data_IF_722112036769
#
_entry.id   IF_722112036769
#
_cell.length_a   1.000
_cell.length_b   1.000
_cell.length_c   1.000
_cell.angle_alpha   90.00
_cell.angle_beta   90.00
_cell.angle_gamma   90.00
#
_symmetry.space_group_name_H-M   'P 1'
#
loop_
_entity.id
_entity.type
_entity.pdbx_description
1 polymer ?
#
# COMPACT_ATOMS: atom_id res chain seq x y z
N UNK A 1 -17.99 -2.95 14.63
CA UNK A 1 -17.92 -4.38 14.32
C UNK A 1 -16.83 -4.51 12.53
N UNK A 2 -17.12 -3.38 11.70
CA UNK A 2 -16.13 -3.31 10.85
C UNK A 2 -14.87 -2.68 10.84
N UNK A 3 -14.59 -1.90 11.70
CA UNK A 3 -13.77 -1.40 12.57
C UNK A 3 -12.63 -2.03 13.42
N UNK A 4 -13.39 -3.49 14.22
CA UNK A 4 -12.86 -3.78 14.80
C UNK A 4 -11.70 -4.83 14.05
N UNK A 5 -12.62 -5.47 12.71
CA UNK A 5 -11.67 -6.11 12.11
C UNK A 5 -10.66 -5.75 11.40
N UNK A 6 -10.55 -4.50 10.63
CA UNK A 6 -9.61 -3.56 10.43
C UNK A 6 -8.05 -3.41 11.45
N UNK A 7 -8.74 -3.26 12.39
CA UNK A 7 -7.88 -2.73 13.75
C UNK A 7 -7.30 -3.98 14.39
N UNK A 8 -7.66 -5.01 13.60
CA UNK A 8 -7.31 -6.48 14.17
C UNK A 8 -6.26 -6.79 12.74
N UNK A 9 -6.37 -6.60 11.57
CA UNK A 9 -5.60 -6.82 10.55
C UNK A 9 -4.42 -6.20 10.94
N UNK A 10 -4.65 -4.30 11.32
CA UNK A 10 -3.64 -3.62 11.45
C UNK A 10 -2.73 -4.57 12.31
N UNK A 11 -3.22 -4.75 13.67
CA UNK A 11 -2.61 -5.39 14.95
C UNK A 11 -1.49 -6.47 14.40
N UNK A 12 -2.34 -7.31 14.07
CA UNK A 12 -1.38 -8.52 13.35
C UNK A 12 -0.29 -8.60 12.05
N UNK A 13 -0.61 -7.37 11.65
CA UNK A 13 0.49 -6.92 10.18
C UNK A 13 1.79 -6.06 11.33
N UNK A 14 1.57 -5.44 12.19
CA UNK A 14 2.40 -5.03 12.96
C UNK A 14 3.52 -5.99 14.06
N UNK A 15 3.02 -7.13 13.88
CA UNK A 15 3.42 -8.36 14.90
C UNK A 15 4.57 -9.24 13.79
N UNK A 16 5.36 -8.36 13.27
CA UNK A 16 6.86 -8.72 12.83
C UNK A 16 7.95 -9.21 13.06
N UNK A 17 7.94 -9.26 14.96
CA UNK A 17 8.70 -10.31 15.93
C UNK A 17 8.94 -11.34 15.78
N UNK A 18 10.10 -12.36 15.10
CA UNK A 18 9.89 -13.41 15.85
C UNK A 18 9.13 -14.55 16.83
N UNK A 19 9.45 -13.53 17.99
CA UNK A 19 8.59 -14.20 19.29
C UNK A 19 7.25 -13.91 19.08
N UNK A 20 6.20 -13.38 18.42
CA UNK A 20 5.09 -13.11 18.44
C UNK A 20 4.40 -14.04 17.26
N UNK A 21 5.62 -14.52 16.58
CA UNK A 21 4.94 -15.84 15.38
C UNK A 21 3.87 -16.35 15.77
N UNK A 22 4.00 -16.97 17.07
CA UNK A 22 2.84 -17.78 17.47
C UNK A 22 2.26 -17.22 17.99
N UNK A 23 1.82 -15.93 18.46
CA UNK A 23 0.15 -15.42 18.65
C UNK A 23 -0.07 -14.99 17.78
N UNK A 24 0.95 -14.01 15.96
CA UNK A 24 0.19 -13.76 14.34
C UNK A 24 0.00 -15.25 14.39
N UNK A 25 0.75 -16.24 14.12
CA UNK A 25 -0.43 -17.46 13.24
C UNK A 25 -1.91 -17.99 14.34
N UNK A 26 -1.81 -18.36 15.35
CA UNK A 26 -3.04 -17.88 16.39
C UNK A 26 -4.36 -17.25 15.94
N UNK A 27 -3.82 -16.11 15.69
CA UNK A 27 -4.77 -14.40 15.06
C UNK A 27 -5.39 -15.18 13.88
N UNK A 28 -4.52 -15.07 12.68
CA UNK A 28 -4.34 -16.04 11.71
C UNK A 28 -5.51 -16.92 11.18
N UNK A 29 -5.26 -17.90 12.16
CA UNK A 29 -6.79 -18.81 12.27
C UNK A 29 -7.50 -18.50 12.41
N UNK A 30 -7.93 -17.59 13.22
CA UNK A 30 -9.27 -16.90 13.86
C UNK A 30 -10.12 -15.96 12.66
N UNK A 31 -9.27 -15.38 11.99
CA UNK A 31 -9.36 -14.84 11.20
C UNK A 31 -9.74 -15.48 9.49
N UNK A 32 -9.33 -16.51 9.81
CA UNK A 32 -9.27 -17.66 8.62
C UNK A 32 -11.07 -18.36 8.63
N UNK A 33 -11.52 -18.52 9.88
CA UNK A 33 -12.32 -19.33 10.36
C UNK A 33 -13.72 -18.38 10.08
N UNK A 34 -13.88 -16.97 9.93
CA UNK A 34 -14.47 -16.06 10.08
C UNK A 34 -14.70 -15.85 8.08
N UNK A 35 -15.93 -16.13 7.83
CA UNK A 35 -16.03 -15.73 6.34
C UNK A 35 -16.70 -14.37 5.48
N UNK A 36 -16.64 -13.67 6.56
CA UNK A 36 -16.47 -12.31 6.51
C UNK A 36 -15.27 -11.70 6.36
N UNK A 37 -14.15 -12.73 7.14
CA UNK A 37 -12.94 -11.69 7.35
C UNK A 37 -11.77 -12.02 5.83
N UNK A 38 -11.90 -13.11 5.60
CA UNK A 38 -11.63 -14.00 4.27
C UNK A 38 -11.66 -13.19 3.18
N UNK A 39 -13.00 -12.52 2.69
CA UNK A 39 -13.32 -11.99 1.88
C UNK A 39 -12.60 -10.61 1.55
N UNK A 40 -12.59 -9.59 3.16
CA UNK A 40 -12.08 -8.63 3.09
C UNK A 40 -10.95 -8.35 2.89
N UNK A 41 -9.95 -9.61 3.61
CA UNK A 41 -8.55 -10.09 3.42
C UNK A 41 -7.90 -10.11 2.31
N UNK A 42 -8.61 -10.92 1.57
CA UNK A 42 -8.26 -11.30 -0.18
C UNK A 42 -8.74 -9.69 -0.93
N UNK A 43 -9.93 -8.54 -0.69
CA UNK A 43 -9.82 -7.64 -1.23
C UNK A 43 -8.75 -6.54 -0.91
N UNK A 44 -8.36 -6.37 0.17
CA UNK A 44 -7.20 -5.72 0.95
C UNK A 44 -5.83 -6.09 0.32
N UNK A 45 -5.98 -7.42 -0.04
CA UNK A 45 -4.50 -7.67 -0.68
C UNK A 45 -4.42 -7.42 -2.28
N UNK A 46 -5.52 -7.44 -2.95
CA UNK A 46 -5.82 -6.93 -4.23
C UNK A 46 -6.05 -5.70 -4.08
N UNK A 47 -6.35 -4.82 -3.18
CA UNK A 47 -6.54 -3.19 -3.84
C UNK A 47 -5.14 -2.61 -2.83
N UNK A 48 -3.99 -3.50 -1.93
CA UNK A 48 -2.68 -2.95 -1.79
C UNK A 48 -1.73 -3.22 -2.94
N UNK A 49 -1.87 -4.71 -3.39
CA UNK A 49 -1.58 -4.84 -5.15
C UNK A 49 -1.67 -3.67 -6.11
N UNK A 50 -3.02 -3.19 -5.99
CA UNK A 50 -2.89 -2.12 -7.06
C UNK A 50 -2.35 -0.95 -6.44
N UNK A 51 -2.11 -0.81 -5.34
CA UNK A 51 -1.81 0.43 -5.10
C UNK A 51 0.16 0.42 -4.66
N UNK A 52 0.93 -0.57 -4.47
CA UNK A 52 2.15 -0.74 -4.35
C UNK A 52 2.44 -1.29 -6.12
N UNK A 53 1.69 -1.42 -7.15
CA UNK A 53 2.02 -1.67 -8.39
C UNK A 53 3.02 -0.29 -8.53
N UNK A 54 4.47 -0.37 -8.71
CA UNK A 54 5.09 1.02 -9.85
C UNK A 54 4.60 0.74 -10.89
N UNK A 55 3.50 2.53 -11.52
CA UNK A 55 2.89 2.28 -12.96
C UNK A 55 3.70 1.70 -13.57
N UNK A 56 4.21 0.68 -14.17
CA UNK A 56 5.43 0.29 -15.17
C UNK A 56 5.68 1.33 -16.20
N UNK A 57 4.83 2.42 -15.98
CA UNK A 57 5.59 3.83 -16.90
C UNK A 57 6.57 4.72 -15.66
N UNK A 58 7.58 4.29 -15.48
CA UNK A 58 8.49 5.45 -15.18
C UNK A 58 8.84 5.93 -16.80
N UNK A 59 7.95 6.59 -17.02
CA UNK A 59 8.04 7.61 -18.10
C UNK A 59 8.60 8.89 -16.97
N UNK A 60 10.15 8.76 -17.01
CA UNK A 60 10.85 9.72 -16.97
C UNK A 60 10.01 11.12 -17.60
N UNK A 61 9.47 12.10 -16.88
CA UNK A 61 8.58 13.25 -17.22
C UNK A 61 9.83 14.04 -17.49
N UNK A 62 10.91 14.18 -18.62
CA UNK A 62 12.23 15.04 -18.52
C UNK A 62 11.57 16.76 -18.61
N UNK A 63 11.14 17.11 -17.09
CA UNK A 63 10.55 18.31 -17.57
C UNK A 63 12.06 19.57 -18.41
N UNK A 64 12.25 19.75 -19.40
CA UNK A 64 12.66 19.97 -20.27
C UNK A 64 12.27 22.01 -20.17
N UNK A 65 13.27 22.48 -18.86
CA UNK A 65 12.96 24.12 -18.49
C UNK A 65 13.36 24.67 -19.67
N UNK A 66 12.17 25.41 -20.43
CA UNK A 66 12.17 26.30 -21.40
C UNK A 66 13.10 27.91 -20.79
N UNK A 67 14.57 27.84 -21.45
CA UNK A 67 15.15 28.87 -20.73
C UNK A 67 14.77 30.45 -21.65
N UNK A 68 13.98 31.23 -21.26
CA UNK A 68 13.21 32.29 -21.81
C UNK A 68 15.09 33.19 -22.73
N UNK A 69 15.30 33.33 -23.71
CA UNK A 69 16.63 33.91 -24.22
C UNK A 69 15.98 35.57 -24.32
N UNK A 70 16.37 36.45 -23.52
CA UNK A 70 16.47 37.85 -23.03
C UNK A 70 16.86 38.41 -25.08
N UNK A 71 16.16 38.64 -26.05
CA UNK A 71 16.10 39.07 -26.61
C UNK A 71 16.47 40.96 -26.32
N UNK A 72 17.94 41.57 -26.61
CA UNK A 72 18.48 42.33 -26.29
C UNK A 72 17.77 43.09 -27.60
N UNK A 73 16.90 44.05 -27.67
CA UNK A 73 16.90 44.82 -28.87
C UNK A 73 18.11 45.99 -29.05
N UNK A 74 18.25 46.22 -30.08
CA UNK A 74 19.37 47.25 -30.60
C UNK A 74 18.88 48.44 -30.55
N UNK A 75 19.90 49.78 -30.71
CA UNK A 75 19.65 51.41 -30.29
C UNK A 75 19.16 51.87 -31.67
#
# INVERSE_FOLDING_TARGET
MADDQFKCFIFVSALQSPRDAKTRTRLLVKIEQDPNSTQQLRNLKHDSAIVEQPSSSFAINTVHAVTRTKATSPR
#
